data_IF_995700703400
#
_entry.id   IF_995700703400
#
_cell.length_a   1.000
_cell.length_b   1.000
_cell.length_c   1.000
_cell.angle_alpha   90.00
_cell.angle_beta   90.00
_cell.angle_gamma   90.00
#
_symmetry.space_group_name_H-M   'P 1'
#
loop_
_entity.id
_entity.type
_entity.pdbx_description
1 polymer ?
#
# COMPACT_ATOMS: atom_id res chain seq x y z
N UNK A 1 34.49 26.89 34.18
CA UNK A 1 34.05 27.47 33.06
C UNK A 1 34.13 26.82 31.75
N UNK A 2 34.78 25.99 31.65
CA UNK A 2 34.67 25.17 29.88
C UNK A 2 33.46 24.74 30.44
N UNK A 3 32.94 23.90 31.56
CA UNK A 3 31.76 22.73 31.41
C UNK A 3 30.20 23.92 31.11
N UNK A 4 31.01 25.23 31.07
CA UNK A 4 28.87 25.90 31.15
C UNK A 4 29.10 26.13 29.35
N UNK A 5 30.13 26.27 28.77
CA UNK A 5 30.25 26.63 27.59
C UNK A 5 29.59 25.28 26.79
N UNK A 6 29.98 24.44 27.21
CA UNK A 6 29.61 23.47 26.18
C UNK A 6 27.75 23.17 26.61
N UNK A 7 27.41 23.17 27.44
CA UNK A 7 26.39 23.40 28.26
C UNK A 7 25.09 24.33 27.17
N UNK A 8 25.75 25.39 26.89
CA UNK A 8 25.38 26.51 25.94
C UNK A 8 25.47 26.33 24.51
N UNK A 9 26.02 25.83 24.08
CA UNK A 9 26.42 25.51 22.69
C UNK A 9 25.67 23.99 22.32
N UNK A 10 25.28 23.40 22.93
CA UNK A 10 24.36 22.06 22.77
C UNK A 10 22.73 23.13 23.17
N UNK A 11 22.64 23.34 24.07
CA UNK A 11 21.14 24.17 23.89
C UNK A 11 21.25 25.08 22.42
N UNK A 12 21.88 25.65 21.97
CA UNK A 12 21.35 26.46 20.44
C UNK A 12 21.58 25.54 19.68
N UNK A 13 22.00 24.90 19.52
CA UNK A 13 22.05 23.96 18.59
C UNK A 13 20.82 22.70 18.70
N UNK A 14 19.99 22.57 19.78
CA UNK A 14 18.54 22.20 20.20
C UNK A 14 17.48 22.82 19.53
N UNK A 15 17.50 24.22 19.76
CA UNK A 15 16.52 25.51 19.43
C UNK A 15 16.52 25.33 18.24
N UNK A 16 17.44 25.56 17.40
CA UNK A 16 17.87 25.70 16.22
C UNK A 16 16.65 24.63 14.95
N UNK A 17 16.89 23.25 15.68
CA UNK A 17 16.52 22.33 15.03
C UNK A 17 14.52 22.56 15.12
N UNK A 18 14.26 22.79 16.47
CA UNK A 18 13.16 23.03 17.01
C UNK A 18 12.25 24.35 16.09
N UNK A 19 13.58 25.35 16.06
CA UNK A 19 12.90 26.41 14.61
C UNK A 19 12.40 26.01 13.40
N UNK A 20 13.35 25.21 13.08
CA UNK A 20 13.17 24.71 11.78
C UNK A 20 11.58 24.17 11.20
N UNK A 21 10.98 22.80 12.52
CA UNK A 21 10.36 22.55 12.47
C UNK A 21 9.26 23.66 12.47
N UNK A 22 8.95 23.66 13.25
CA UNK A 22 7.78 24.98 13.88
C UNK A 22 7.63 25.95 12.55
N UNK A 23 8.65 26.89 11.53
CA UNK A 23 7.92 27.30 10.32
C UNK A 23 7.38 26.44 9.65
N UNK A 24 8.13 25.06 9.23
CA UNK A 24 7.36 24.20 7.96
C UNK A 24 6.08 23.80 8.63
N UNK A 25 5.92 23.74 9.72
CA UNK A 25 4.30 23.15 10.73
C UNK A 25 3.31 24.33 10.36
N UNK A 26 3.59 25.57 10.64
CA UNK A 26 3.22 27.29 10.16
C UNK A 26 3.03 26.79 8.48
N UNK A 27 3.98 26.57 7.77
CA UNK A 27 3.39 26.37 6.38
C UNK A 27 2.60 25.17 5.95
N UNK A 28 2.72 24.31 6.62
CA UNK A 28 2.01 23.13 6.03
C UNK A 28 0.21 23.57 6.47
N UNK A 29 0.04 23.81 7.54
CA UNK A 29 -1.29 24.46 7.44
C UNK A 29 -1.95 25.34 6.19
N UNK A 30 -1.13 26.11 5.90
CA UNK A 30 -1.63 26.83 4.38
C UNK A 30 -1.43 26.47 3.10
N UNK A 31 -0.38 25.28 3.09
CA UNK A 31 0.03 24.27 2.20
C UNK A 31 -1.76 23.80 1.97
N UNK A 32 -2.10 23.14 2.74
CA UNK A 32 -2.79 21.74 2.70
C UNK A 32 -4.30 22.92 2.33
N UNK A 33 -4.50 24.15 3.15
CA UNK A 33 -5.54 24.56 2.87
C UNK A 33 -6.05 25.01 1.69
N UNK A 34 -4.39 25.63 1.00
CA UNK A 34 -4.30 26.07 -0.19
C UNK A 34 -5.27 25.18 -1.22
N UNK A 35 -4.14 23.91 -0.71
CA UNK A 35 -4.63 22.69 -1.91
C UNK A 35 -5.73 21.94 -1.99
N UNK A 36 -6.72 22.24 -0.83
CA UNK A 36 -7.90 21.59 -0.66
C UNK A 36 -8.84 22.37 -1.37
N UNK A 37 -8.66 24.27 -1.20
CA UNK A 37 -9.01 25.06 -2.42
C UNK A 37 -8.77 25.08 -4.02
N UNK A 38 -7.73 24.80 -4.20
CA UNK A 38 -7.27 24.50 -5.51
C UNK A 38 -7.65 23.10 -6.50
N UNK A 39 -7.33 21.85 -5.30
CA UNK A 39 -7.86 20.68 -5.84
C UNK A 39 -9.19 20.49 -5.44
N UNK A 40 -10.33 20.99 -5.20
CA UNK A 40 -12.03 20.86 -4.84
C UNK A 40 -11.93 19.53 -3.91
N UNK A 41 -10.94 19.62 -2.84
CA UNK A 41 -10.33 17.96 -1.71
C UNK A 41 -12.25 18.56 -1.05
N UNK A 42 -12.80 17.70 -0.24
CA UNK A 42 -14.02 17.59 0.12
C UNK A 42 -13.27 17.69 1.83
N UNK A 43 -12.54 16.52 1.82
CA UNK A 43 -11.48 16.31 3.58
C UNK A 43 -10.66 15.94 2.91
N UNK A 44 -9.31 16.39 4.19
CA UNK A 44 -8.02 15.55 3.76
C UNK A 44 -7.46 15.62 5.59
N UNK A 45 -6.52 14.30 5.95
CA UNK A 45 -6.01 14.46 6.65
C UNK A 45 -4.62 14.09 6.85
N UNK A 46 -3.27 14.84 7.40
CA UNK A 46 -2.18 14.98 7.06
C UNK A 46 -1.23 14.92 8.33
N UNK A 47 -0.06 14.12 8.19
CA UNK A 47 0.65 14.08 9.54
C UNK A 47 2.36 14.11 9.03
N UNK A 48 3.03 14.43 8.98
CA UNK A 48 4.21 14.85 9.46
C UNK A 48 5.30 14.09 10.25
N UNK A 49 6.20 13.08 9.96
CA UNK A 49 6.62 12.15 10.65
C UNK A 49 8.58 12.32 10.43
N UNK A 50 9.01 12.69 11.79
CA UNK A 50 10.46 12.92 11.42
C UNK A 50 11.57 11.79 12.75
N UNK A 51 12.37 11.49 12.48
CA UNK A 51 12.73 10.50 12.96
C UNK A 51 12.31 9.80 13.82
N UNK A 52 11.00 9.23 12.93
CA UNK A 52 10.47 8.46 13.69
C UNK A 52 9.31 8.64 14.38
N UNK A 53 9.12 9.93 14.56
CA UNK A 53 8.33 10.68 15.44
C UNK A 53 7.54 11.84 15.02
N UNK A 54 5.55 11.23 15.10
CA UNK A 54 4.91 12.33 14.72
C UNK A 54 5.27 13.75 15.51
N UNK A 55 5.37 15.04 14.59
CA UNK A 55 5.61 16.17 14.72
C UNK A 55 4.62 17.23 14.42
N UNK A 56 3.40 16.67 13.53
CA UNK A 56 2.21 17.04 13.86
C UNK A 56 1.32 16.25 12.09
N UNK A 57 -0.03 16.66 13.28
CA UNK A 57 -0.90 15.58 12.34
C UNK A 57 -2.34 16.78 12.40
N UNK A 58 -2.78 16.70 11.22
CA UNK A 58 -4.20 17.88 11.19
C UNK A 58 -5.29 17.53 10.15
N UNK A 59 -6.00 17.00 10.61
CA UNK A 59 -8.00 16.64 9.50
C UNK A 59 -8.03 18.19 8.99
N UNK A 60 -8.83 18.54 8.27
CA UNK A 60 -9.24 19.43 7.30
C UNK A 60 -10.77 18.83 6.56
N UNK A 61 -11.56 20.12 6.67
CA UNK A 61 -12.95 20.20 5.86
C UNK A 61 -13.46 18.87 6.24
N UNK A 62 -13.93 18.31 5.42
CA UNK A 62 -14.92 17.11 5.97
C UNK A 62 -14.40 15.40 5.65
N UNK A 63 -15.14 14.38 6.46
CA UNK A 63 -15.04 13.07 6.26
C UNK A 63 -16.07 12.84 5.72
N UNK A 64 -17.58 13.66 6.10
CA UNK A 64 -18.90 13.44 5.32
C UNK A 64 -19.26 15.11 5.52
N UNK A 65 -19.44 15.10 4.20
CA UNK A 65 -19.97 16.61 3.45
C UNK A 65 -21.45 16.59 4.16
N UNK A 66 -22.21 15.84 3.53
CA UNK A 66 -23.89 15.85 3.59
C UNK A 66 -23.99 15.94 5.11
N UNK A 67 -23.40 15.07 6.20
CA UNK A 67 -23.63 15.18 7.62
C UNK A 67 -22.96 16.10 8.26
N UNK A 68 -21.65 16.77 7.75
CA UNK A 68 -20.72 18.19 8.21
C UNK A 68 -20.04 16.91 9.16
N UNK A 69 -19.43 16.13 9.38
CA UNK A 69 -18.67 15.21 9.51
C UNK A 69 -17.22 15.77 9.29
N UNK A 70 -16.49 16.51 10.46
CA UNK A 70 -15.06 17.04 10.41
C UNK A 70 -13.90 15.71 10.34
N UNK A 71 -13.29 15.82 8.86
CA UNK A 71 -11.98 15.33 8.83
C UNK A 71 -11.01 15.69 10.13
N UNK A 72 -10.71 14.15 10.28
CA UNK A 72 -9.79 14.42 11.73
C UNK A 72 -8.63 13.75 11.27
N UNK A 73 -7.51 13.14 12.07
CA UNK A 73 -6.81 12.23 11.66
C UNK A 73 -6.24 11.21 12.65
N UNK A 74 -8.09 10.62 12.84
CA UNK A 74 -8.37 9.33 13.19
C UNK A 74 -9.49 9.26 12.69
N UNK A 75 -10.01 9.85 11.01
CA UNK A 75 -10.82 9.22 10.05
C UNK A 75 -10.50 8.16 9.70
N UNK A 76 -11.45 7.44 9.34
CA UNK A 76 -11.11 6.20 8.59
C UNK A 76 -11.33 6.54 7.18
N UNK A 77 -10.62 6.05 6.15
CA UNK A 77 -10.50 6.31 4.70
C UNK A 77 -10.15 5.20 4.26
N UNK A 78 -10.66 5.07 2.95
CA UNK A 78 -10.38 3.98 1.52
C UNK A 78 -8.58 4.29 0.90
N UNK A 79 -7.99 3.49 1.40
CA UNK A 79 -6.67 3.93 1.06
C UNK A 79 -5.62 3.99 -0.22
N UNK A 80 -6.24 3.03 -1.06
CA UNK A 80 -6.83 2.22 -2.74
C UNK A 80 -5.45 1.88 -2.76
N UNK A 81 -4.53 2.27 -3.77
CA UNK A 81 -3.29 1.15 -3.79
C UNK A 81 -2.30 1.63 -3.10
N UNK A 82 -2.15 2.15 -2.40
CA UNK A 82 -1.48 2.05 -0.79
C UNK A 82 -1.21 0.58 0.02
N UNK A 83 -2.29 0.19 -0.28
CA UNK A 83 -2.77 -1.41 0.22
C UNK A 83 -1.75 -2.23 -0.70
N UNK A 84 -1.52 -2.30 -1.25
CA UNK A 84 -0.29 -2.87 -2.54
C UNK A 84 1.20 -3.08 -1.22
N UNK A 85 1.00 -1.98 -0.58
CA UNK A 85 2.61 -2.35 0.36
C UNK A 85 2.11 -3.06 1.57
N UNK A 86 1.09 -3.15 1.81
CA UNK A 86 1.00 -4.14 2.76
C UNK A 86 0.90 -6.00 1.96
N UNK A 87 0.76 -5.97 1.04
CA UNK A 87 0.36 -7.12 0.37
C UNK A 87 1.96 -7.63 0.08
N UNK A 88 2.87 -6.31 -0.23
CA UNK A 88 4.28 -6.85 -1.15
C UNK A 88 4.54 -6.98 0.41
N UNK A 89 4.64 -6.61 1.29
CA UNK A 89 4.96 -6.94 3.30
C UNK A 89 4.76 -8.26 3.26
N UNK A 90 3.65 -8.75 3.04
CA UNK A 90 2.94 -9.70 3.37
C UNK A 90 3.71 -10.97 2.43
N UNK A 91 3.91 -11.02 1.63
CA UNK A 91 4.78 -11.76 0.50
C UNK A 91 6.33 -11.67 1.12
N UNK A 92 7.20 -10.57 1.32
CA UNK A 92 8.45 -10.62 1.73
C UNK A 92 8.13 -11.63 3.31
N UNK A 93 7.20 -11.43 3.77
CA UNK A 93 7.24 -12.51 5.73
C UNK A 93 7.48 -13.80 4.85
N UNK A 94 6.78 -14.13 3.91
CA UNK A 94 6.56 -15.47 3.69
C UNK A 94 7.75 -15.90 2.71
N UNK A 95 8.90 -15.14 2.42
CA UNK A 95 9.99 -15.25 1.45
C UNK A 95 10.98 -15.20 2.65
N UNK A 96 10.85 -14.51 3.68
CA UNK A 96 12.18 -14.56 4.84
C UNK A 96 11.62 -15.99 5.57
N UNK A 97 10.71 -16.90 5.19
CA UNK A 97 9.78 -18.00 6.17
C UNK A 97 10.85 -18.91 4.84
N UNK A 98 11.28 -18.40 4.35
CA UNK A 98 11.57 -19.68 2.83
C UNK A 98 10.28 -20.05 2.31
N UNK A 99 8.83 -20.07 2.47
CA UNK A 99 8.11 -20.58 1.79
C UNK A 99 7.77 -20.05 0.30
N UNK A 100 8.31 -18.52 0.30
CA UNK A 100 8.65 -18.26 -1.40
C UNK A 100 9.60 -17.63 -1.56
N UNK A 101 9.86 -17.98 -2.84
CA UNK A 101 11.01 -17.70 -3.67
C UNK A 101 10.40 -16.59 -4.66
N UNK A 102 10.99 -15.30 -4.86
CA UNK A 102 10.09 -14.28 -5.87
C UNK A 102 10.83 -14.58 -7.38
N UNK A 103 11.97 -15.16 -7.52
CA UNK A 103 12.47 -16.40 -8.81
C UNK A 103 11.57 -16.95 -9.37
N UNK A 104 10.79 -17.64 -8.24
CA UNK A 104 10.02 -18.66 -8.95
C UNK A 104 9.19 -18.57 -9.61
N UNK A 105 8.46 -19.23 -10.54
CA UNK A 105 7.21 -19.65 -11.39
C UNK A 105 6.12 -19.35 -10.47
N UNK A 106 5.02 -18.03 -10.87
CA UNK A 106 4.00 -18.15 -9.84
C UNK A 106 2.94 -18.96 -9.42
N UNK A 107 2.90 -20.14 -10.66
CA UNK A 107 2.00 -21.01 -11.05
C UNK A 107 3.05 -22.49 -9.16
N UNK A 108 3.93 -22.04 -9.37
CA UNK A 108 4.33 -23.17 -8.28
C UNK A 108 3.70 -22.96 -6.66
N UNK A 109 3.45 -21.71 -6.52
CA UNK A 109 2.71 -20.99 -5.39
C UNK A 109 1.65 -21.54 -5.26
N UNK A 110 0.91 -20.66 -6.65
CA UNK A 110 -0.81 -20.88 -6.86
C UNK A 110 -1.08 -22.02 -8.34
N UNK A 111 -1.26 -22.89 -8.06
CA UNK A 111 -0.93 -23.87 -8.88
C UNK A 111 -2.47 -23.85 -9.96
N UNK A 112 -3.43 -23.01 -9.30
CA UNK A 112 -4.79 -22.64 -10.06
C UNK A 112 -4.57 -21.79 -10.82
N UNK A 113 -3.69 -20.84 -10.78
CA UNK A 113 -2.94 -19.94 -11.77
C UNK A 113 -2.63 -20.39 -13.65
N UNK A 114 -3.55 -19.94 -13.94
CA UNK A 114 -3.23 -20.25 -15.46
C UNK A 114 -4.37 -19.71 -16.60
N UNK A 115 -3.95 -18.67 -17.37
CA UNK A 115 -4.69 -17.45 -18.26
C UNK A 115 -4.10 -18.24 -18.90
N UNK A 116 -4.59 -18.10 -19.70
CA UNK A 116 -4.59 -18.33 -21.73
C UNK A 116 -3.39 -17.56 -22.27
N UNK A 117 -2.48 -18.45 -22.89
CA UNK A 117 -1.47 -17.83 -23.44
C UNK A 117 -0.96 -17.47 -24.73
N UNK A 118 -0.61 -16.95 -25.38
CA UNK A 118 -0.26 -16.33 -26.66
C UNK A 118 1.08 -17.08 -27.54
N UNK A 119 0.88 -17.55 -28.81
CA UNK A 119 2.44 -18.34 -28.91
C UNK A 119 3.77 -17.53 -29.21
N UNK A 120 4.78 -18.04 -28.53
CA UNK A 120 5.94 -17.32 -27.60
C UNK A 120 6.19 -16.90 -26.04
N UNK A 121 4.52 -16.88 -25.87
CA UNK A 121 5.00 -17.02 -24.07
C UNK A 121 5.22 -18.13 -23.20
N UNK A 122 5.36 -17.87 -21.94
CA UNK A 122 5.37 -19.50 -21.23
C UNK A 122 4.82 -18.74 -20.41
N UNK A 123 3.91 -19.57 -19.11
CA UNK A 123 3.26 -19.32 -18.26
C UNK A 123 4.96 -19.46 -17.18
N UNK A 124 5.79 -20.08 -17.09
CA UNK A 124 6.75 -20.50 -16.24
C UNK A 124 7.86 -19.30 -16.58
N UNK A 125 7.77 -18.38 -17.00
CA UNK A 125 8.48 -16.97 -16.93
C UNK A 125 7.88 -15.87 -16.03
N UNK A 126 6.53 -16.11 -15.76
CA UNK A 126 5.80 -15.08 -14.88
C UNK A 126 6.07 -15.73 -13.44
N UNK A 127 7.06 -15.06 -12.94
CA UNK A 127 7.70 -15.49 -11.58
C UNK A 127 6.42 -14.40 -10.59
N UNK A 128 6.52 -14.65 -9.29
CA UNK A 128 6.18 -13.94 -7.94
C UNK A 128 6.92 -12.46 -8.46
N UNK A 129 7.93 -12.42 -8.52
CA UNK A 129 8.87 -10.76 -8.70
C UNK A 129 8.50 -10.49 -9.95
N UNK A 130 7.87 -10.82 -10.71
CA UNK A 130 7.26 -10.14 -12.04
C UNK A 130 6.00 -9.30 -12.08
N UNK A 131 5.26 -10.14 -10.86
CA UNK A 131 3.93 -9.52 -10.56
C UNK A 131 3.92 -8.32 -9.57
N UNK A 132 4.79 -8.30 -9.07
CA UNK A 132 5.02 -7.34 -7.61
C UNK A 132 5.63 -5.86 -8.54
N UNK A 133 6.58 -6.39 -9.63
CA UNK A 133 6.86 -5.34 -10.09
C UNK A 133 6.20 -5.00 -11.24
N UNK A 134 5.20 -5.12 -11.33
CA UNK A 134 4.16 -5.33 -12.98
C UNK A 134 4.65 -5.61 -13.96
N UNK A 135 5.32 -6.41 -13.77
CA UNK A 135 6.28 -6.63 -15.61
C UNK A 135 5.56 -8.47 -16.22
N UNK A 136 4.22 -8.31 -15.41
CA UNK A 136 4.41 -10.40 -15.36
C UNK A 136 3.03 -10.67 -16.85
N UNK A 137 2.76 -9.29 -17.54
CA UNK A 137 1.91 -9.88 -18.82
C UNK A 137 0.72 -9.57 -18.08
N UNK A 138 0.20 -10.13 -16.92
CA UNK A 138 -1.02 -10.03 -16.37
C UNK A 138 -2.03 -8.34 -16.64
N UNK A 139 -3.15 -8.62 -17.70
CA UNK A 139 -3.42 -7.34 -18.05
C UNK A 139 -3.77 -5.94 -16.69
N UNK A 140 -3.91 -4.91 -17.39
CA UNK A 140 -4.13 -3.85 -16.45
C UNK A 140 -5.86 -4.30 -15.77
N UNK A 141 -6.58 -3.53 -15.17
CA UNK A 141 -7.57 -3.72 -14.49
C UNK A 141 -8.45 -4.17 -15.45
N UNK A 142 -9.37 -5.16 -15.33
CA UNK A 142 -10.21 -5.34 -15.93
C UNK A 142 -11.27 -5.02 -15.29
N UNK A 143 -11.82 -4.08 -14.68
CA UNK A 143 -13.53 -3.64 -13.95
C UNK A 143 -14.68 -5.07 -13.94
N UNK A 144 -14.43 -6.16 -14.44
CA UNK A 144 -15.26 -6.96 -14.40
C UNK A 144 -15.20 -7.84 -12.90
N UNK A 145 -16.46 -8.47 -12.56
CA UNK A 145 -16.72 -8.91 -11.39
C UNK A 145 -16.40 -8.47 -10.37
N UNK A 146 -16.02 -6.78 -10.38
CA UNK A 146 -15.69 -5.94 -8.77
C UNK A 146 -17.43 -5.82 -8.68
N UNK A 147 -17.96 -6.67 -7.41
CA UNK A 147 -19.51 -6.05 -6.76
C UNK A 147 -18.73 -4.91 -5.93
N UNK A 148 -19.06 -3.42 -6.55
CA UNK A 148 -19.06 -2.48 -5.53
C UNK A 148 -19.66 -2.50 -4.47
N UNK A 149 -20.62 -3.57 -4.30
CA UNK A 149 -21.13 -3.29 -2.67
C UNK A 149 -21.01 -4.09 -1.69
N UNK A 150 -20.62 -5.47 -2.60
CA UNK A 150 -19.88 -6.06 -1.26
C UNK A 150 -18.17 -6.31 -1.03
N UNK A 151 -17.64 -5.82 -2.34
CA UNK A 151 -16.00 -5.08 -2.57
C UNK A 151 -15.47 -6.70 -2.60
N UNK A 152 -16.12 -7.73 -2.57
CA UNK A 152 -15.73 -9.51 -3.24
C UNK A 152 -15.45 -9.35 -4.78
N UNK A 153 -13.91 -9.68 -4.97
CA UNK A 153 -13.70 -10.17 -6.36
C UNK A 153 -14.05 -11.61 -5.65
N UNK A 154 -15.33 -12.12 -6.11
CA UNK A 154 -15.64 -13.82 -5.55
C UNK A 154 -14.37 -14.96 -6.63
N UNK A 155 -14.26 -14.17 -7.39
CA UNK A 155 -13.38 -15.34 -8.64
C UNK A 155 -12.25 -14.37 -9.40
N UNK A 156 -10.95 -13.92 -8.63
CA UNK A 156 -10.23 -13.26 -9.45
C UNK A 156 -9.46 -14.37 -10.09
N UNK A 157 -9.07 -15.73 -9.61
CA UNK A 157 -8.09 -16.67 -10.35
C UNK A 157 -9.15 -17.64 -11.66
N UNK A 158 -10.07 -17.28 -11.40
CA UNK A 158 -10.98 -17.38 -12.54
C UNK A 158 -11.58 -16.67 -13.84
N UNK A 159 -11.52 -15.51 -13.10
CA UNK A 159 -11.44 -14.04 -13.97
C UNK A 159 -10.03 -14.26 -14.85
N UNK A 160 -8.85 -14.27 -14.24
CA UNK A 160 -7.33 -14.04 -15.16
C UNK A 160 -7.47 -15.39 -16.06
N UNK A 161 -7.50 -16.77 -15.19
CA UNK A 161 -7.73 -17.77 -16.10
C UNK A 161 -8.27 -17.71 -17.54
N UNK A 162 -9.49 -16.63 -17.39
CA UNK A 162 -10.33 -16.63 -18.60
C UNK A 162 -9.44 -15.32 -19.73
N UNK A 163 -8.94 -14.95 -18.96
CA UNK A 163 -8.14 -13.79 -20.29
C UNK A 163 -6.70 -14.56 -20.43
N UNK A 164 -6.20 -13.41 -21.08
CA UNK A 164 -4.81 -13.73 -21.94
C UNK A 164 -3.77 -12.92 -21.59
N UNK A 165 -2.38 -13.60 -20.93
CA UNK A 165 -1.62 -12.57 -21.18
C UNK A 165 -0.91 -11.64 -21.90
N UNK A 166 -0.77 -10.23 -21.90
CA UNK A 166 -1.14 -9.18 -22.68
C UNK A 166 0.21 -9.10 -23.45
N UNK A 167 1.74 -9.73 -23.00
CA UNK A 167 3.08 -9.84 -23.23
C UNK A 167 3.75 -10.57 -22.41
N UNK A 168 4.73 -10.73 -22.92
CA UNK A 168 6.21 -11.91 -22.19
C UNK A 168 5.79 -11.09 -21.13
N UNK A 169 6.40 -11.94 -19.64
CA UNK A 169 7.16 -11.38 -18.65
C UNK A 169 8.27 -10.87 -18.59
N UNK A 170 8.71 -9.81 -17.51
CA UNK A 170 9.65 -9.37 -18.32
C UNK A 170 9.85 -8.22 -19.58
N UNK A 171 9.18 -8.20 -20.07
CA UNK A 171 9.25 -7.17 -21.49
C UNK A 171 8.92 -5.68 -21.40
N UNK A 172 7.80 -5.60 -20.66
CA UNK A 172 6.78 -4.31 -20.21
C UNK A 172 6.45 -4.06 -18.53
N UNK A 173 6.67 -2.89 -18.34
CA UNK A 173 6.03 -2.70 -17.28
C UNK A 173 4.31 -2.07 -17.27
N UNK A 174 3.03 -2.72 -16.94
CA UNK A 174 2.01 -2.36 -16.81
C UNK A 174 1.09 -2.56 -15.14
N UNK A 175 1.03 -1.27 -14.70
CA UNK A 175 -0.04 -1.06 -13.72
C UNK A 175 -1.26 -2.31 -13.58
N UNK A 176 -0.99 -3.08 -12.64
CA UNK A 176 -1.97 -4.36 -12.27
C UNK A 176 -2.16 -4.65 -11.35
N UNK A 177 -3.95 -4.06 -11.14
CA UNK A 177 -4.86 -4.44 -9.45
C UNK A 177 -4.89 -6.22 -9.95
N UNK A 178 -5.34 -6.29 -10.88
CA UNK A 178 -5.81 -8.17 -11.10
C UNK A 178 -4.15 -8.34 -10.51
N UNK A 179 -2.96 -8.34 -10.62
CA UNK A 179 -1.74 -9.07 -10.72
C UNK A 179 -1.69 -8.71 -9.26
N UNK A 180 -2.16 -7.93 -8.81
CA UNK A 180 -1.87 -7.63 -6.88
C UNK A 180 -3.21 -8.49 -5.97
N UNK A 181 -4.55 -8.57 -6.87
CA UNK A 181 -5.16 -9.44 -6.45
C UNK A 181 -4.45 -10.85 -6.36
N UNK A 182 -4.22 -11.41 -7.39
CA UNK A 182 -3.49 -12.44 -7.87
C UNK A 182 -2.34 -13.46 -6.74
N UNK A 183 -1.43 -11.74 -6.29
CA UNK A 183 -0.98 -12.04 -4.75
C UNK A 183 -1.55 -12.05 -3.61
N UNK A 184 -2.68 -11.51 -3.32
CA UNK A 184 -3.33 -11.89 -2.42
C UNK A 184 -3.68 -13.23 -2.12
N UNK A 185 -4.38 -13.91 -3.69
CA UNK A 185 -4.73 -14.91 -3.69
C UNK A 185 -3.52 -16.09 -3.25
N UNK A 186 -2.28 -15.80 -3.86
CA UNK A 186 -1.11 -16.48 -3.42
C UNK A 186 -0.94 -16.78 -2.00
N UNK A 187 -0.69 -15.73 -1.24
CA UNK A 187 -0.64 -15.56 0.36
C UNK A 187 -1.25 -16.46 0.68
N UNK A 188 -3.05 -16.20 0.68
CA UNK A 188 -3.84 -17.34 0.75
C UNK A 188 -3.67 -18.84 0.75
N UNK A 189 -2.89 -19.33 -0.65
CA UNK A 189 -2.32 -20.18 -0.71
C UNK A 189 -1.69 -21.05 -0.20
N UNK A 190 -0.87 -20.16 0.10
CA UNK A 190 1.05 -20.70 0.69
C UNK A 190 0.44 -20.62 1.84
N UNK A 191 -0.09 -19.56 2.73
CA UNK A 191 -0.07 -19.45 4.46
C UNK A 191 -1.22 -19.99 4.83
N UNK A 192 -2.33 -20.20 4.12
CA UNK A 192 -3.28 -21.69 4.28
C UNK A 192 -4.11 -20.53 5.01
N UNK A 193 -4.27 -19.17 5.35
CA UNK A 193 -5.28 -18.41 5.72
C UNK A 193 -5.47 -17.18 4.70
N UNK A 194 -6.89 -16.60 5.09
CA UNK A 194 -7.37 -15.72 4.54
C UNK A 194 -6.60 -14.15 4.37
N UNK A 195 -6.53 -13.69 3.26
CA UNK A 195 -5.45 -12.61 3.01
C UNK A 195 -5.99 -11.29 4.00
N UNK A 196 -7.17 -11.00 4.43
CA UNK A 196 -7.47 -10.07 5.23
C UNK A 196 -6.69 -10.17 6.92
N UNK A 197 -7.08 -11.60 7.35
CA UNK A 197 -6.58 -12.37 8.67
C UNK A 197 -5.27 -12.27 8.35
N UNK A 198 -4.37 -12.51 7.28
CA UNK A 198 -2.95 -12.64 7.55
C UNK A 198 -2.32 -11.36 7.50
N UNK A 199 -2.83 -10.12 7.07
CA UNK A 199 -2.16 -9.35 7.32
C UNK A 199 -2.69 -8.37 8.47
N UNK A 200 -4.04 -8.61 9.31
CA UNK A 200 -4.31 -8.46 10.42
C UNK A 200 -3.40 -9.00 11.48
N UNK A 201 -3.44 -10.26 11.32
CA UNK A 201 -2.46 -10.90 12.47
C UNK A 201 -1.09 -10.46 12.57
N UNK A 202 -0.18 -10.41 11.06
CA UNK A 202 1.41 -10.30 10.88
C UNK A 202 1.64 -9.13 10.48
N UNK A 203 0.93 -8.13 10.48
CA UNK A 203 1.35 -6.67 9.91
C UNK A 203 0.21 -5.84 10.96
N UNK A 204 -0.66 -5.71 10.89
CA UNK A 204 -1.29 -4.30 11.50
C UNK A 204 -1.70 -4.76 13.09
N UNK A 205 -1.96 -5.81 13.69
CA UNK A 205 -1.88 -6.41 15.14
C UNK A 205 -0.38 -5.67 15.63
N UNK A 206 0.57 -6.40 15.59
CA UNK A 206 1.95 -6.08 15.82
C UNK A 206 2.58 -4.57 15.54
N UNK A 207 1.94 -4.14 14.84
CA UNK A 207 2.41 -2.39 14.49
C UNK A 207 1.44 -1.83 15.32
N UNK A 208 0.33 -2.19 16.22
CA UNK A 208 -0.75 -1.44 16.94
C UNK A 208 -1.53 -0.72 16.00
N UNK A 209 -1.69 -0.82 14.56
CA UNK A 209 -2.74 -0.41 13.40
C UNK A 209 -4.46 -0.88 13.75
N UNK A 210 -4.94 -0.49 15.15
CA UNK A 210 -6.30 -1.29 15.68
C UNK A 210 -7.21 0.15 14.94
N UNK A 211 -7.41 0.54 13.72
CA UNK A 211 -7.84 1.31 13.64
C UNK A 211 -7.88 1.24 11.66
N UNK A 212 -7.43 0.00 11.14
CA UNK A 212 -7.23 -0.09 9.86
C UNK A 212 -7.64 -1.55 9.60
N UNK A 213 -8.03 -1.90 8.52
CA UNK A 213 -9.15 -3.25 8.17
C UNK A 213 -9.45 -3.40 6.80
N UNK A 214 -10.14 -4.14 6.44
CA UNK A 214 -10.65 -4.77 4.71
C UNK A 214 -12.12 -4.74 5.47
#
# INVERSE_FOLDING_TARGET
MKSILFALLLLSFTLDLFGQHADFIKDADKYFMSKMTSDDIVGLSAALVIDGKVVWKKGFGYSDLENKILMTPKSVVNIGSVTKTFTALALMQLVEKGLIDLDKPLNVYLPSFRPKIRQGMKLNDVTVRSVMTHTSGIQSDIWKNSDYETGKYTDVVGFINDTYLTYPAGMASLYSNAGYNILGSTIKEVSREDYARYVHRYILSPLGMTNSGF
#
